data_IF_601783931234
#
_entry.id   IF_601783931234
#
_cell.length_a   1.000
_cell.length_b   1.000
_cell.length_c   1.000
_cell.angle_alpha   90.00
_cell.angle_beta   90.00
_cell.angle_gamma   90.00
#
_symmetry.space_group_name_H-M   'P 1'
#
loop_
_entity.id
_entity.type
_entity.pdbx_description
1 polymer ?
#
# COMPACT_ATOMS: atom_id res chain seq x y z
N UNK A 1 2.73 -11.21 -33.21
CA UNK A 1 1.62 -10.00 -32.89
C UNK A 1 1.42 -9.72 -31.65
N UNK A 2 1.23 -8.46 -31.66
CA UNK A 2 0.88 -8.34 -30.07
C UNK A 2 -0.52 -8.38 -29.72
N UNK A 3 -1.14 -9.12 -28.67
CA UNK A 3 -2.54 -9.14 -28.83
C UNK A 3 -3.13 -8.58 -27.53
N UNK A 4 -3.67 -7.21 -28.40
CA UNK A 4 -4.02 -6.13 -28.11
C UNK A 4 -5.54 -6.57 -26.58
N UNK A 5 -5.77 -7.74 -26.33
CA UNK A 5 -6.80 -8.02 -25.40
C UNK A 5 -5.34 -8.30 -23.86
N UNK A 6 -4.06 -8.51 -24.19
CA UNK A 6 -3.20 -8.95 -23.31
C UNK A 6 -2.67 -7.63 -23.22
N UNK A 7 -2.59 -6.99 -23.40
CA UNK A 7 -1.72 -5.86 -23.18
C UNK A 7 -3.25 -5.13 -22.32
N UNK A 8 -4.38 -5.02 -22.64
CA UNK A 8 -5.49 -4.29 -21.63
C UNK A 8 -5.50 -5.18 -20.47
N UNK A 9 -5.21 -6.10 -20.31
CA UNK A 9 -5.46 -7.22 -19.38
C UNK A 9 -3.91 -6.60 -18.31
N UNK A 10 -2.84 -6.24 -19.05
CA UNK A 10 -1.99 -5.66 -18.63
C UNK A 10 -1.96 -4.44 -17.69
N UNK A 11 -2.30 -3.34 -18.83
CA UNK A 11 -2.63 -2.52 -18.20
C UNK A 11 -3.32 -2.19 -16.92
N UNK A 12 -4.74 -3.07 -17.53
CA UNK A 12 -5.83 -2.84 -15.53
C UNK A 12 -5.45 -3.31 -14.64
N UNK A 13 -4.02 -4.45 -14.76
CA UNK A 13 -3.39 -4.76 -13.58
C UNK A 13 -2.33 -4.21 -12.69
N UNK A 14 -2.57 -2.94 -13.49
CA UNK A 14 -1.42 -2.39 -12.97
C UNK A 14 -1.72 -1.46 -11.69
N UNK A 15 -0.88 -0.96 -10.27
CA UNK A 15 -0.86 -0.19 -9.73
C UNK A 15 -1.13 1.68 -10.17
N UNK A 16 -1.59 2.34 -9.69
CA UNK A 16 -1.85 3.70 -10.04
C UNK A 16 -0.47 4.08 -10.48
N UNK A 17 0.61 4.02 -9.84
CA UNK A 17 1.97 4.79 -9.95
C UNK A 17 2.65 3.79 -11.61
N UNK A 18 2.76 2.70 -11.57
CA UNK A 18 3.08 1.95 -12.77
C UNK A 18 2.32 2.22 -13.80
N UNK A 19 0.98 2.67 -13.18
CA UNK A 19 -0.21 3.41 -14.85
C UNK A 19 0.62 4.52 -14.96
N UNK A 20 0.73 5.28 -14.27
CA UNK A 20 1.64 6.93 -14.40
C UNK A 20 2.30 6.83 -14.89
N UNK A 21 3.35 5.55 -14.40
CA UNK A 21 4.66 6.15 -14.87
C UNK A 21 4.60 5.25 -16.99
N UNK A 22 4.22 4.29 -17.06
CA UNK A 22 3.65 3.99 -18.39
C UNK A 22 3.65 4.75 -18.99
N UNK A 23 1.99 5.94 -18.60
CA UNK A 23 1.76 6.96 -19.35
C UNK A 23 2.50 8.33 -19.58
N UNK A 24 4.32 8.16 -19.00
CA UNK A 24 4.95 8.95 -19.00
C UNK A 24 5.66 8.73 -20.10
N UNK A 25 6.41 7.53 -19.72
CA UNK A 25 7.34 6.82 -20.81
C UNK A 25 6.67 6.30 -21.90
N UNK A 26 5.37 7.08 -22.00
CA UNK A 26 4.60 6.59 -23.89
C UNK A 26 4.82 8.32 -23.98
N UNK A 27 4.79 8.76 -23.18
CA UNK A 27 4.82 10.61 -23.75
C UNK A 27 3.31 10.62 -23.73
N UNK A 28 2.44 10.16 -23.26
CA UNK A 28 0.90 10.38 -23.17
C UNK A 28 0.34 11.27 -22.59
N UNK A 29 0.44 12.76 -23.18
CA UNK A 29 -0.63 14.13 -22.39
C UNK A 29 -2.05 13.18 -21.15
N UNK A 30 -1.14 13.72 -20.05
CA UNK A 30 -2.66 13.05 -19.03
C UNK A 30 -3.71 13.76 -19.23
N UNK A 31 -3.90 14.53 -20.31
CA UNK A 31 -5.27 15.68 -20.28
C UNK A 31 -5.75 14.81 -21.38
N UNK A 32 -5.78 13.43 -21.82
CA UNK A 32 -6.23 12.70 -23.12
C UNK A 32 -7.02 11.87 -22.21
N UNK A 33 -6.55 11.02 -21.16
CA UNK A 33 -6.78 10.38 -20.26
C UNK A 33 -8.11 10.60 -19.41
N UNK A 34 -9.16 9.42 -19.17
CA UNK A 34 -9.76 10.38 -18.51
C UNK A 34 -9.32 10.15 -16.95
N UNK A 35 -10.00 11.35 -16.45
CA UNK A 35 -9.21 11.90 -14.80
C UNK A 35 -9.25 10.72 -13.80
N UNK A 36 -7.97 10.93 -12.73
CA UNK A 36 -7.62 9.53 -11.81
C UNK A 36 -8.89 8.66 -11.04
N UNK A 37 -9.50 9.86 -10.96
CA UNK A 37 -11.33 9.35 -10.18
C UNK A 37 -11.82 8.23 -11.19
N UNK A 38 -12.01 7.91 -12.54
CA UNK A 38 -12.17 7.07 -13.32
C UNK A 38 -11.60 5.60 -13.36
N UNK A 39 -12.69 4.67 -13.76
CA UNK A 39 -12.15 3.25 -13.20
C UNK A 39 -11.04 2.85 -14.33
N UNK A 40 -10.28 2.10 -13.57
CA UNK A 40 -9.02 2.27 -14.29
C UNK A 40 -9.03 1.24 -15.78
N UNK A 41 -10.04 0.49 -15.84
CA UNK A 41 -10.36 -0.55 -17.42
C UNK A 41 -10.63 1.18 -17.94
N UNK A 42 -11.36 1.86 -17.66
CA UNK A 42 -11.66 2.55 -18.48
C UNK A 42 -10.06 3.42 -19.23
N UNK A 43 -9.44 3.76 -18.46
CA UNK A 43 -8.12 4.88 -18.65
C UNK A 43 -7.75 3.87 -19.35
N UNK A 44 -7.39 2.39 -19.25
CA UNK A 44 -6.65 1.39 -20.10
C UNK A 44 -7.15 1.32 -21.47
N UNK A 45 -8.80 1.53 -21.70
CA UNK A 45 -8.95 1.31 -23.36
C UNK A 45 -8.77 2.32 -23.47
N UNK A 46 -8.90 3.78 -22.99
CA UNK A 46 -8.36 5.33 -23.94
C UNK A 46 -6.82 5.09 -24.50
N UNK A 47 -6.08 4.44 -23.59
CA UNK A 47 -4.57 4.02 -23.96
C UNK A 47 -4.71 3.46 -24.94
N UNK A 48 -5.25 2.36 -25.27
CA UNK A 48 -4.82 1.31 -26.31
C UNK A 48 -5.80 2.00 -27.48
N UNK A 49 -7.06 2.32 -27.20
CA UNK A 49 -7.56 3.42 -28.53
C UNK A 49 -6.40 5.01 -29.23
N UNK A 50 -5.95 5.50 -28.33
CA UNK A 50 -5.20 5.91 -28.71
C UNK A 50 -3.76 5.71 -29.11
N UNK A 51 -3.25 4.65 -28.84
CA UNK A 51 -1.77 4.24 -29.12
C UNK A 51 -2.57 3.68 -30.48
N UNK A 52 -3.32 2.74 -30.68
CA UNK A 52 -3.68 2.42 -32.05
C UNK A 52 -3.71 3.30 -33.06
N UNK A 53 -4.02 4.68 -32.90
CA UNK A 53 -3.88 5.58 -34.28
C UNK A 53 -2.33 5.87 -34.46
N UNK A 54 -1.88 5.42 -34.13
CA UNK A 54 0.10 5.77 -34.26
C UNK A 54 0.56 3.84 -34.54
N UNK A 55 1.69 4.75 -35.54
CA UNK A 55 2.25 3.59 -35.96
C UNK A 55 3.20 3.41 -35.03
N UNK A 56 3.16 1.44 -34.94
CA UNK A 56 3.76 1.03 -33.51
C UNK A 56 3.63 1.56 -32.43
N UNK A 57 2.52 1.80 -32.09
CA UNK A 57 1.86 2.58 -31.07
C UNK A 57 1.77 1.33 -29.50
N UNK A 58 1.15 0.46 -30.20
CA UNK A 58 1.34 -1.14 -29.28
C UNK A 58 2.25 -1.83 -29.30
N UNK A 59 3.39 -1.65 -29.95
CA UNK A 59 4.77 -2.45 -29.79
C UNK A 59 5.88 -1.58 -28.75
N UNK A 60 5.61 -0.04 -28.56
CA UNK A 60 5.54 0.62 -27.83
C UNK A 60 5.42 0.33 -26.03
N UNK A 61 4.00 0.31 -26.42
CA UNK A 61 3.06 -0.31 -25.00
C UNK A 61 3.94 -1.45 -24.51
N UNK A 62 3.85 -2.32 -25.39
CA UNK A 62 4.28 -4.03 -24.87
C UNK A 62 5.89 -3.71 -24.48
N UNK A 63 6.99 -2.83 -25.52
CA UNK A 63 7.85 -2.74 -24.54
C UNK A 63 8.43 -1.94 -23.15
N UNK A 64 7.02 -0.46 -23.04
CA UNK A 64 7.10 0.17 -21.90
C UNK A 64 6.69 -1.00 -20.65
N UNK A 65 5.30 -1.78 -21.21
CA UNK A 65 5.19 -2.40 -19.92
C UNK A 65 6.43 -3.50 -19.54
N UNK A 66 6.77 -4.08 -20.68
CA UNK A 66 8.14 -4.89 -19.87
C UNK A 66 9.16 -4.29 -19.77
N UNK A 67 9.50 -3.33 -18.99
CA UNK A 67 10.36 -2.16 -18.54
C UNK A 67 10.74 -2.46 -17.08
N UNK A 68 12.06 -2.80 -16.23
CA UNK A 68 11.99 -3.25 -15.52
C UNK A 68 11.35 -2.29 -14.46
N UNK A 69 11.78 -1.07 -14.59
CA UNK A 69 11.07 0.28 -13.63
C UNK A 69 9.77 -0.22 -13.07
N UNK A 70 8.59 -0.49 -14.52
CA UNK A 70 7.54 -0.56 -13.91
C UNK A 70 7.11 -2.12 -13.00
N UNK A 71 7.78 -3.09 -13.29
CA UNK A 71 7.98 -4.00 -12.13
C UNK A 71 9.12 -3.69 -11.06
N UNK A 72 9.84 -2.90 -10.77
CA UNK A 72 10.46 -2.17 -9.62
C UNK A 72 8.94 -1.00 -9.02
N UNK A 73 8.17 -0.08 -9.26
CA UNK A 73 7.29 0.69 -9.03
C UNK A 73 6.22 -0.32 -8.62
N UNK A 74 5.95 -1.81 -9.04
CA UNK A 74 5.38 -2.42 -8.10
C UNK A 74 5.80 -3.12 -6.84
N UNK A 75 6.77 -3.52 -6.62
CA UNK A 75 7.09 -4.01 -5.55
C UNK A 75 7.29 -2.84 -4.61
N UNK A 76 8.47 -1.74 -4.79
CA UNK A 76 8.45 -0.78 -4.04
C UNK A 76 7.49 -0.26 -3.09
N UNK A 77 6.24 0.31 -4.32
CA UNK A 77 5.22 0.93 -3.98
C UNK A 77 4.12 0.23 -3.37
N UNK A 78 4.12 -1.30 -3.50
CA UNK A 78 3.59 -1.94 -2.43
C UNK A 78 3.77 -1.56 -1.24
N UNK A 79 5.30 -1.99 -0.82
CA UNK A 79 5.72 -1.60 0.45
C UNK A 79 5.33 0.03 1.21
N UNK A 80 5.41 0.77 -0.19
CA UNK A 80 5.49 2.22 0.66
C UNK A 80 3.82 2.46 0.70
N UNK A 81 2.96 2.13 0.07
CA UNK A 81 1.60 2.37 0.23
C UNK A 81 0.82 1.21 1.28
N UNK A 82 1.74 -0.03 1.16
CA UNK A 82 1.30 -0.47 3.09
C UNK A 82 1.80 0.61 4.07
N UNK A 83 2.92 0.82 3.99
CA UNK A 83 3.79 1.80 5.15
C UNK A 83 3.08 2.83 5.42
N UNK A 84 2.31 3.68 4.25
CA UNK A 84 1.72 4.76 4.77
C UNK A 84 0.27 4.42 4.85
N UNK A 85 -0.46 3.69 4.61
CA UNK A 85 -1.65 3.28 4.96
C UNK A 85 -1.52 3.04 6.58
N UNK A 86 -0.68 1.83 6.97
CA UNK A 86 -0.18 1.75 8.33
C UNK A 86 0.11 2.36 9.09
N UNK A 87 0.76 3.98 8.99
CA UNK A 87 1.25 5.25 9.05
C UNK A 87 0.35 6.08 9.38
N UNK A 88 -0.93 6.10 8.77
CA UNK A 88 -2.00 6.78 8.71
C UNK A 88 -2.86 6.22 9.77
N UNK A 89 -3.30 4.70 9.54
CA UNK A 89 -4.07 4.42 10.66
C UNK A 89 -3.48 4.32 12.16
N UNK A 90 -2.35 4.51 12.64
CA UNK A 90 -1.34 4.33 13.93
C UNK A 90 -1.48 5.75 13.74
N UNK A 91 -1.03 6.51 12.71
CA UNK A 91 -1.37 8.41 13.10
C UNK A 91 -2.97 8.69 14.09
N UNK A 92 -3.79 8.23 12.61
CA UNK A 92 -5.22 8.35 13.31
C UNK A 92 -5.57 8.44 15.12
N UNK A 93 -4.70 7.07 15.72
CA UNK A 93 -4.92 6.73 16.83
C UNK A 93 -4.16 7.76 17.81
N UNK A 94 -3.28 7.66 17.11
CA UNK A 94 -1.94 8.67 18.01
C UNK A 94 -2.66 10.33 18.18
N UNK A 95 -3.39 10.50 17.41
CA UNK A 95 -3.66 12.31 17.42
C UNK A 95 -5.28 11.99 18.24
N UNK A 96 -5.40 11.17 19.09
CA UNK A 96 -6.51 10.68 19.68
C UNK A 96 -6.33 11.16 21.39
N UNK A 97 -7.04 11.95 21.98
CA UNK A 97 -6.55 11.60 23.25
C UNK A 97 -6.75 10.29 23.94
N UNK A 98 -5.44 9.98 24.64
CA UNK A 98 -5.44 8.85 25.47
C UNK A 98 -5.06 9.14 27.00
N UNK A 99 -5.82 8.59 27.67
CA UNK A 99 -5.42 8.62 29.20
C UNK A 99 -6.09 7.84 29.85
N UNK A 100 -4.97 7.53 31.39
CA UNK A 100 -5.68 6.31 32.47
C UNK A 100 -5.42 4.61 31.89
N UNK A 101 -4.29 4.42 30.65
CA UNK A 101 -3.87 3.51 30.96
C UNK A 101 -2.48 3.33 30.89
N UNK A 102 -2.34 3.81 31.89
CA UNK A 102 -0.95 3.55 32.72
C UNK A 102 -0.38 2.78 32.95
N UNK A 103 -1.01 1.90 33.77
CA UNK A 103 -1.13 0.16 34.22
C UNK A 103 -0.74 -0.82 33.23
N UNK A 104 -1.45 -0.69 32.08
CA UNK A 104 -1.11 -1.52 30.57
C UNK A 104 0.32 -1.02 30.19
N UNK A 105 0.44 0.25 30.10
CA UNK A 105 1.98 0.68 29.02
C UNK A 105 3.15 -0.09 30.35
N UNK A 106 3.25 0.32 31.47
CA UNK A 106 3.46 -0.77 32.56
C UNK A 106 3.76 -2.19 32.12
N UNK A 107 2.94 -3.00 31.77
CA UNK A 107 2.71 -4.38 31.65
C UNK A 107 3.46 -4.63 30.38
N UNK A 108 3.32 -3.31 29.49
CA UNK A 108 4.23 -3.89 27.81
C UNK A 108 5.06 -3.65 28.16
N UNK A 109 5.97 -2.48 29.02
CA UNK A 109 7.18 -1.72 29.08
C UNK A 109 8.21 -2.97 29.81
N UNK A 110 7.75 -3.48 30.78
CA UNK A 110 7.64 -5.02 31.16
C UNK A 110 7.89 -6.54 30.51
N UNK A 111 7.35 -6.32 30.21
CA UNK A 111 6.74 -7.65 28.74
C UNK A 111 8.62 -7.78 27.80
N UNK A 112 8.67 -6.41 26.95
CA UNK A 112 9.45 -5.80 26.17
C UNK A 112 10.89 -5.92 26.91
N UNK A 113 11.04 -5.43 27.98
CA UNK A 113 12.40 -5.46 29.34
C UNK A 113 12.53 -6.71 29.90
N UNK A 114 11.83 -7.23 29.91
CA UNK A 114 12.40 -8.95 30.53
C UNK A 114 12.19 -10.10 30.02
N UNK A 115 11.47 -9.89 28.47
CA UNK A 115 12.07 -11.18 27.38
C UNK A 115 12.64 -10.98 25.99
N UNK A 116 13.80 -11.46 25.73
CA UNK A 116 14.13 -11.16 24.82
C UNK A 116 13.30 -12.10 23.39
N UNK A 117 12.29 -12.99 23.25
CA UNK A 117 11.36 -13.02 22.98
C UNK A 117 10.19 -13.56 23.14
N UNK A 118 8.72 -13.43 22.56
CA UNK A 118 7.83 -13.77 23.37
C UNK A 118 6.27 -13.27 22.64
N UNK A 119 5.26 -14.38 23.00
CA UNK A 119 3.79 -13.14 22.34
C UNK A 119 2.84 -13.00 23.38
N UNK A 120 2.64 -11.84 23.33
CA UNK A 120 1.58 -10.66 24.46
C UNK A 120 0.70 -10.95 23.58
N UNK A 121 -0.52 -11.37 24.38
CA UNK A 121 -2.12 -11.20 23.69
C UNK A 121 -2.65 -10.09 24.29
N UNK A 122 -3.05 -8.34 23.77
CA UNK A 122 -3.86 -7.25 24.29
C UNK A 122 -5.40 -7.62 23.90
N UNK A 123 -6.17 -8.67 24.93
CA UNK A 123 -7.44 -8.61 24.65
C UNK A 123 -8.07 -7.35 25.29
N UNK A 124 -9.48 -7.62 24.97
CA UNK A 124 -10.50 -6.46 25.83
C UNK A 124 -11.64 -6.57 24.53
N UNK A 125 -12.82 -6.13 24.67
CA UNK A 125 -13.64 -5.87 24.28
C UNK A 125 -14.17 -4.91 22.89
N UNK A 126 -14.49 -4.96 22.10
CA UNK A 126 -14.43 -3.82 21.12
C UNK A 126 -14.98 -2.62 21.13
N UNK A 127 -14.16 -1.61 20.75
CA UNK A 127 -14.23 -0.09 21.33
C UNK A 127 -13.09 0.48 21.97
N UNK A 128 -12.47 -0.91 23.50
CA UNK A 128 -12.20 -0.25 24.27
C UNK A 128 -10.82 0.04 24.41
N UNK A 129 -10.42 0.57 23.08
CA UNK A 129 -9.22 1.43 23.28
C UNK A 129 -7.43 0.15 22.61
N UNK A 130 -7.79 -0.83 22.63
CA UNK A 130 -6.62 -1.54 22.38
C UNK A 130 -5.45 -0.58 21.07
N UNK A 131 -6.05 -0.99 20.09
CA UNK A 131 -5.77 -0.28 19.38
C UNK A 131 -4.63 0.76 19.27
N UNK A 132 -5.23 1.85 20.03
CA UNK A 132 -5.04 3.37 20.71
C UNK A 132 -4.14 3.04 21.75
N UNK A 133 -4.23 1.72 22.66
CA UNK A 133 -2.93 1.72 23.59
C UNK A 133 -1.75 1.27 22.92
N UNK A 134 -1.94 0.42 22.15
CA UNK A 134 -0.73 -0.07 21.34
C UNK A 134 0.30 0.92 20.02
N UNK A 135 -0.47 1.85 19.47
CA UNK A 135 -0.20 3.04 18.90
C UNK A 135 0.61 3.82 19.82
N UNK A 136 -0.26 4.51 21.11
CA UNK A 136 0.51 5.55 21.53
C UNK A 136 1.67 4.48 22.24
N UNK A 137 1.12 3.63 23.33
CA UNK A 137 2.95 2.54 23.30
C UNK A 137 3.90 2.52 22.66
N UNK A 138 4.21 2.94 21.25
CA UNK A 138 4.84 3.01 20.48
C UNK A 138 5.54 4.24 20.49
N UNK A 139 4.80 5.32 20.82
CA UNK A 139 5.27 6.57 20.38
C UNK A 139 6.36 7.02 21.99
N UNK A 140 5.99 6.26 22.76
CA UNK A 140 6.99 6.12 24.04
C UNK A 140 8.07 5.34 24.15
N UNK A 141 8.21 4.65 23.20
CA UNK A 141 9.25 3.29 23.07
C UNK A 141 10.50 4.18 22.34
N UNK A 142 11.68 4.84 22.86
CA UNK A 142 12.84 5.44 22.63
C UNK A 142 14.14 4.60 21.02
N UNK A 143 14.61 4.92 20.82
CA UNK A 143 15.49 4.58 19.17
C UNK A 143 16.20 2.99 19.23
N UNK A 144 16.08 2.45 20.60
CA UNK A 144 16.64 1.11 20.82
C UNK A 144 16.29 0.19 19.83
N UNK A 145 14.75 0.24 19.82
CA UNK A 145 13.56 -0.32 19.25
C UNK A 145 13.23 -0.40 17.80
N UNK A 146 13.19 -1.40 16.94
CA UNK A 146 12.81 -1.25 16.26
C UNK A 146 11.39 -1.99 15.54
N UNK A 147 10.26 -1.13 15.93
CA UNK A 147 9.22 -1.52 15.77
C UNK A 147 8.46 -1.98 14.08
N UNK A 148 7.66 -2.98 14.37
CA UNK A 148 7.07 -3.00 13.08
C UNK A 148 5.55 -2.99 13.14
N UNK A 149 4.43 -2.36 12.58
CA UNK A 149 3.28 -2.39 12.52
C UNK A 149 2.71 -3.78 11.62
N UNK A 150 1.69 -4.55 12.18
CA UNK A 150 1.08 -5.09 10.98
C UNK A 150 -0.54 -5.33 11.33
N UNK A 151 -0.91 -4.22 10.60
CA UNK A 151 -2.87 -3.95 11.30
C UNK A 151 -3.80 -5.26 9.73
N UNK A 152 -4.04 -6.20 10.95
CA UNK A 152 -5.18 -6.66 9.80
C UNK A 152 -6.52 -6.16 10.08
N UNK A 153 -7.23 -5.80 9.00
CA UNK A 153 -8.62 -5.46 8.78
C UNK A 153 -9.45 -5.96 8.09
N UNK A 154 -10.47 -6.30 8.91
CA UNK A 154 -11.43 -6.52 7.42
C UNK A 154 -12.31 -5.17 6.83
N UNK A 155 -12.09 -4.04 7.05
CA UNK A 155 -12.56 -2.93 6.51
C UNK A 155 -11.49 -2.13 5.50
N UNK A 156 -10.05 -2.43 5.22
CA UNK A 156 -9.33 -2.23 4.09
C UNK A 156 -8.72 -3.00 3.54
N UNK A 157 -9.42 -3.36 2.56
CA UNK A 157 -9.27 -4.57 1.38
C UNK A 157 -7.47 -4.88 1.33
N UNK A 158 -6.98 -4.06 1.88
CA UNK A 158 -5.44 -4.61 1.35
C UNK A 158 -4.28 -4.93 2.22
N UNK A 159 -4.73 -5.01 3.67
CA UNK A 159 -3.93 -5.48 4.59
C UNK A 159 -4.13 -7.14 4.69
N UNK A 160 -4.31 -7.48 3.61
CA UNK A 160 -4.99 -9.07 3.66
C UNK A 160 -3.51 -10.10 2.92
N UNK A 161 -2.27 -9.78 2.98
CA UNK A 161 -1.64 -10.75 1.99
C UNK A 161 -0.87 -11.22 3.25
N UNK A 162 -1.22 -12.32 3.71
CA UNK A 162 -0.32 -13.19 4.69
C UNK A 162 0.12 -14.05 3.72
N UNK A 163 0.12 -14.35 2.11
CA UNK A 163 0.64 -14.90 1.55
C UNK A 163 2.03 -14.81 0.92
N UNK A 164 2.91 -13.19 1.44
CA UNK A 164 3.89 -12.73 1.01
C UNK A 164 5.04 -12.54 2.18
N UNK A 165 4.70 -13.32 3.63
CA UNK A 165 5.36 -12.59 4.75
C UNK A 165 6.05 -14.01 5.24
N UNK A 166 5.92 -15.42 4.46
CA UNK A 166 6.48 -16.62 4.34
C UNK A 166 7.36 -17.15 3.57
#
# INVERSE_FOLDING_TARGET
MVSQDELLERLKGLNFNQFEEVLFLLKIDPAIIPSYFAEQSIRAMRIIQRLKQEPEGLERLKKTLDEPIIRILGKQYTGYEIKDKVQRIVGEYIQQPFEGREKEKDQLDKFVRNNTSGVLLVTGAAGFGKSALLSHWQQTQHEDYFIVYHCFSHRYEKTRSLAEAY
#
